data_IF_731978608680
#
_entry.id   IF_731978608680
#
_cell.length_a   1.000
_cell.length_b   1.000
_cell.length_c   1.000
_cell.angle_alpha   90.00
_cell.angle_beta   90.00
_cell.angle_gamma   90.00
#
_symmetry.space_group_name_H-M   'P 1'
#
loop_
_entity.id
_entity.type
_entity.pdbx_description
1 polymer ?
#
# COMPACT_ATOMS: atom_id res chain seq x y z
N UNK A 1 -44.00 12.41 31.81
CA UNK A 1 -43.28 11.55 30.63
C UNK A 1 -42.62 12.66 30.04
N UNK A 2 -41.77 13.07 29.65
CA UNK A 2 -40.79 13.84 28.71
C UNK A 2 -40.34 13.37 28.15
N UNK A 3 -40.14 13.71 26.79
CA UNK A 3 -40.03 14.10 25.63
C UNK A 3 -38.80 12.95 25.17
N UNK A 4 -39.29 12.60 23.25
CA UNK A 4 -38.27 12.84 22.53
C UNK A 4 -39.02 13.22 21.38
N UNK A 5 -38.71 14.24 20.86
CA UNK A 5 -38.51 15.34 20.04
C UNK A 5 -37.67 14.75 18.72
N UNK A 6 -38.02 14.07 18.05
CA UNK A 6 -36.96 14.21 16.56
C UNK A 6 -38.31 12.85 15.75
N UNK A 7 -38.66 14.11 14.37
CA UNK A 7 -38.81 13.36 13.40
C UNK A 7 -37.66 12.96 11.90
N UNK A 8 -37.83 11.75 11.75
CA UNK A 8 -36.15 11.39 10.94
C UNK A 8 -37.12 11.28 9.51
N UNK A 9 -38.00 12.22 8.89
CA UNK A 9 -38.57 12.15 7.43
C UNK A 9 -37.70 13.17 6.92
N UNK A 10 -36.94 14.02 7.24
CA UNK A 10 -36.46 14.68 6.19
C UNK A 10 -35.51 14.09 5.36
N UNK A 11 -34.61 13.21 5.19
CA UNK A 11 -33.42 12.50 4.30
C UNK A 11 -33.84 11.69 3.08
N UNK A 12 -35.35 12.54 2.29
CA UNK A 12 -35.17 12.09 1.34
C UNK A 12 -35.16 13.22 0.42
N UNK A 13 -34.06 13.92 0.03
CA UNK A 13 -33.89 15.09 -0.88
C UNK A 13 -32.38 15.58 -1.00
N UNK A 14 -32.07 14.72 -0.90
CA UNK A 14 -29.86 14.97 -1.69
C UNK A 14 -30.05 14.41 -2.96
N UNK A 15 -30.74 14.94 -3.90
CA UNK A 15 -30.27 14.85 -5.35
C UNK A 15 -28.53 14.60 -5.34
N UNK A 16 -28.49 13.17 -6.60
CA UNK A 16 -26.89 13.14 -7.02
C UNK A 16 -26.82 13.93 -8.12
N UNK A 17 -25.87 14.95 -7.22
CA UNK A 17 -24.93 15.37 -8.35
C UNK A 17 -24.05 14.97 -8.79
N UNK A 18 -24.27 14.95 -10.11
CA UNK A 18 -23.73 14.24 -11.12
C UNK A 18 -22.00 14.81 -11.23
N UNK A 19 -21.57 13.99 -11.90
CA UNK A 19 -20.56 13.60 -11.95
C UNK A 19 -20.12 15.08 -13.03
N UNK A 20 -19.46 15.95 -12.20
CA UNK A 20 -18.63 16.81 -13.01
C UNK A 20 -17.23 16.74 -13.17
N UNK A 21 -17.08 16.27 -14.79
CA UNK A 21 -15.42 16.28 -15.21
C UNK A 21 -14.71 17.30 -14.68
N UNK A 22 -14.32 16.80 -13.27
CA UNK A 22 -13.16 18.05 -12.98
C UNK A 22 -11.97 18.22 -14.11
N UNK A 23 -12.21 19.46 -14.66
CA UNK A 23 -11.27 20.04 -15.53
C UNK A 23 -9.58 18.88 -15.59
N UNK A 24 -9.02 18.49 -16.29
CA UNK A 24 -7.96 18.10 -15.90
C UNK A 24 -6.83 18.97 -15.26
N UNK A 25 -6.55 19.09 -14.53
CA UNK A 25 -5.35 19.98 -13.88
C UNK A 25 -4.12 19.56 -14.46
N UNK A 26 -3.60 20.84 -15.60
CA UNK A 26 -2.48 20.62 -16.05
C UNK A 26 -1.22 20.71 -15.09
N UNK A 27 -0.87 19.61 -14.68
CA UNK A 27 0.69 19.75 -13.38
C UNK A 27 1.95 19.69 -14.20
N UNK A 28 2.76 20.61 -13.38
CA UNK A 28 4.02 20.53 -14.14
C UNK A 28 5.06 20.23 -13.08
N UNK A 29 5.21 18.98 -13.26
CA UNK A 29 6.26 17.77 -12.63
C UNK A 29 7.52 18.88 -11.89
N UNK A 30 8.05 19.71 -12.59
CA UNK A 30 9.01 20.49 -12.45
C UNK A 30 8.78 21.66 -11.59
N UNK A 31 7.32 22.16 -11.48
CA UNK A 31 7.07 23.33 -10.47
C UNK A 31 5.89 22.79 -9.64
N UNK A 32 6.89 22.59 -8.13
CA UNK A 32 6.01 22.37 -7.14
C UNK A 32 4.49 23.13 -6.47
N UNK A 33 4.77 24.45 -6.93
CA UNK A 33 3.18 25.23 -7.00
C UNK A 33 2.54 24.60 -7.80
N UNK A 34 2.50 24.27 -8.93
CA UNK A 34 2.05 23.73 -10.03
C UNK A 34 0.87 21.83 -9.43
N UNK A 35 1.24 21.82 -8.41
CA UNK A 35 0.76 20.11 -8.17
C UNK A 35 -0.27 20.74 -6.86
N UNK A 36 -1.68 20.42 -6.47
CA UNK A 36 -2.59 20.26 -6.00
C UNK A 36 -2.38 20.31 -4.86
N UNK A 37 -2.26 20.36 -3.43
CA UNK A 37 -2.13 20.41 -2.43
C UNK A 37 -3.44 20.04 -1.45
N UNK A 38 -3.73 18.69 -0.84
CA UNK A 38 -4.44 18.22 0.26
C UNK A 38 -5.57 17.70 -0.79
N UNK A 39 -5.91 16.62 -1.97
CA UNK A 39 -6.48 16.54 -3.04
C UNK A 39 -6.41 14.96 -3.12
N UNK A 40 -5.65 14.53 -2.48
CA UNK A 40 -6.02 12.62 -2.54
C UNK A 40 -6.04 12.34 -0.50
N UNK A 41 -6.96 11.98 -0.50
CA UNK A 41 -7.16 10.86 1.00
C UNK A 41 -5.73 10.22 1.21
N UNK A 42 -5.72 10.67 2.69
CA UNK A 42 -4.54 9.22 3.42
C UNK A 42 -4.63 8.26 2.91
N UNK A 43 -3.89 7.40 2.45
CA UNK A 43 -3.89 5.64 2.68
C UNK A 43 -3.99 5.32 3.59
N UNK A 44 -4.79 4.09 4.40
CA UNK A 44 -4.78 3.85 5.01
C UNK A 44 -4.17 2.06 4.81
N UNK A 45 -2.95 1.84 5.30
CA UNK A 45 -2.33 0.08 4.82
C UNK A 45 -2.99 -0.65 5.21
N UNK A 46 -3.27 -1.67 4.32
CA UNK A 46 -4.12 -3.19 5.32
C UNK A 46 -3.14 -3.60 5.64
N UNK A 47 -4.22 -4.26 6.82
CA UNK A 47 -3.33 -5.48 8.06
C UNK A 47 -2.74 -6.61 7.30
N UNK A 48 -1.67 -7.40 7.35
CA UNK A 48 -1.00 -8.13 7.16
C UNK A 48 -1.75 -9.65 8.11
N UNK A 49 -2.52 -10.59 7.27
CA UNK A 49 -3.27 -11.97 7.76
C UNK A 49 -1.35 -13.07 7.75
N UNK A 50 -2.20 -13.35 9.35
CA UNK A 50 -1.40 -14.33 9.25
C UNK A 50 -1.43 -16.10 8.28
N UNK A 51 -0.49 -16.62 7.72
CA UNK A 51 -0.71 -17.76 6.93
C UNK A 51 -1.25 -19.45 8.36
N UNK A 52 -1.98 -19.14 8.36
CA UNK A 52 -2.09 -20.64 9.11
C UNK A 52 -1.97 -22.13 8.59
N UNK A 53 -0.68 -22.68 9.25
CA UNK A 53 -0.59 -23.85 9.15
C UNK A 53 -1.42 -24.58 10.19
N UNK A 54 -2.41 -25.48 9.14
CA UNK A 54 -3.29 -26.44 9.83
C UNK A 54 -2.02 -27.99 10.52
N UNK A 55 -2.58 -28.23 11.67
CA UNK A 55 -2.31 -29.33 11.93
C UNK A 55 -1.02 -29.75 12.73
N UNK A 56 -0.98 -28.81 14.05
CA UNK A 56 -0.36 -30.09 15.37
C UNK A 56 -0.87 -29.13 16.56
N UNK A 57 -0.93 -30.47 17.68
CA UNK A 57 -1.52 -29.88 18.97
C UNK A 57 -0.61 -29.14 19.95
N UNK A 58 -1.48 -28.45 20.56
CA UNK A 58 -0.64 -27.77 22.24
C UNK A 58 0.17 -26.71 21.90
N UNK A 59 1.20 -26.46 21.16
CA UNK A 59 1.97 -25.62 21.03
C UNK A 59 1.26 -24.14 20.19
N UNK A 60 1.36 -23.04 21.29
CA UNK A 60 1.35 -21.87 20.86
C UNK A 60 1.39 -22.00 19.56
N UNK A 61 0.46 -21.59 19.03
CA UNK A 61 0.35 -20.87 17.54
C UNK A 61 1.05 -19.88 17.20
N UNK A 62 2.04 -20.17 16.97
CA UNK A 62 3.11 -19.52 16.42
C UNK A 62 2.94 -18.21 14.90
N UNK A 63 2.55 -17.06 15.32
CA UNK A 63 2.11 -16.39 13.93
C UNK A 63 3.12 -16.17 12.93
N UNK A 64 2.82 -17.04 11.82
CA UNK A 64 2.87 -16.68 10.52
C UNK A 64 2.62 -16.46 9.70
N UNK A 65 3.72 -15.35 8.77
CA UNK A 65 3.09 -14.57 7.98
C UNK A 65 4.36 -14.82 6.45
N UNK A 66 3.65 -14.81 5.61
CA UNK A 66 4.19 -14.96 4.34
C UNK A 66 4.03 -13.49 2.91
N UNK A 67 5.32 -12.75 3.32
CA UNK A 67 5.18 -11.46 2.38
C UNK A 67 6.13 -11.53 1.21
N UNK A 68 5.46 -11.37 0.36
CA UNK A 68 5.89 -11.48 -1.27
C UNK A 68 6.54 -10.56 -1.64
N UNK A 69 7.61 -9.51 -1.93
CA UNK A 69 8.47 -8.60 -2.69
C UNK A 69 7.52 -8.64 -4.57
N UNK A 70 7.30 -7.92 -4.97
CA UNK A 70 6.78 -7.89 -6.70
C UNK A 70 6.72 -6.73 -6.71
N UNK A 71 6.96 -6.80 -8.58
CA UNK A 71 6.60 -5.05 -8.53
C UNK A 71 5.18 -5.00 -8.92
N UNK A 72 4.89 -3.78 -8.94
CA UNK A 72 3.35 -3.23 -9.34
C UNK A 72 3.23 -2.02 -9.37
N UNK A 73 2.53 -1.83 -9.85
CA UNK A 73 2.13 -0.13 -10.78
C UNK A 73 1.55 0.44 -9.03
N UNK A 74 1.85 1.98 -8.73
CA UNK A 74 0.92 2.87 -7.52
C UNK A 74 0.82 4.15 -8.03
N UNK A 75 -0.14 4.59 -7.72
CA UNK A 75 -0.64 5.99 -7.99
C UNK A 75 -0.62 7.04 -7.07
N UNK A 76 0.47 7.68 -6.63
CA UNK A 76 0.72 8.60 -5.69
C UNK A 76 -0.36 9.48 -5.59
N UNK A 77 -0.50 9.95 -7.04
CA UNK A 77 -1.20 11.66 -6.57
C UNK A 77 -2.31 11.89 -7.98
N UNK A 78 -3.41 11.38 -7.92
CA UNK A 78 -4.76 11.68 -8.65
C UNK A 78 -4.46 12.41 -9.91
N UNK A 79 -3.57 13.56 -9.85
CA UNK A 79 -2.78 14.01 -11.62
C UNK A 79 -2.01 13.56 -12.01
N UNK A 80 -0.76 12.41 -11.65
CA UNK A 80 -0.06 11.97 -11.61
C UNK A 80 -0.08 10.12 -12.28
N UNK A 81 0.61 9.78 -13.90
CA UNK A 81 0.73 8.45 -14.34
C UNK A 81 1.05 7.44 -13.36
N UNK A 82 0.58 6.28 -13.32
CA UNK A 82 0.75 5.20 -12.33
C UNK A 82 2.23 5.03 -12.49
N UNK A 83 3.37 5.32 -11.24
CA UNK A 83 4.59 4.83 -11.12
C UNK A 83 5.01 3.38 -10.75
N UNK A 84 5.97 2.53 -11.40
CA UNK A 84 6.10 1.30 -11.28
C UNK A 84 7.11 1.48 -10.00
N UNK A 85 6.73 0.55 -8.36
CA UNK A 85 7.07 0.45 -7.50
C UNK A 85 7.14 -0.77 -7.15
N UNK A 86 8.48 -1.37 -6.35
CA UNK A 86 8.57 -2.95 -5.63
C UNK A 86 7.79 -3.00 -4.38
N UNK A 87 6.89 -3.67 -3.95
CA UNK A 87 6.16 -3.66 -2.76
C UNK A 87 6.02 -4.73 -2.22
N UNK A 88 6.21 -4.61 -0.64
CA UNK A 88 5.39 -6.18 0.20
C UNK A 88 4.15 -6.04 0.00
N UNK A 89 3.88 -7.73 -0.77
CA UNK A 89 2.80 -8.32 -1.58
C UNK A 89 2.43 -6.76 -2.59
N UNK A 90 3.36 -6.43 -3.13
CA UNK A 90 3.06 -5.69 -4.05
C UNK A 90 1.98 -4.27 -3.85
N UNK A 91 2.15 -4.39 -2.93
CA UNK A 91 1.36 -2.70 -2.11
C UNK A 91 2.57 -1.87 -1.75
N UNK A 92 2.16 -0.03 -2.25
CA UNK A 92 2.90 0.58 -1.65
C UNK A 92 2.26 1.58 -1.19
N UNK A 93 2.27 1.97 0.69
CA UNK A 93 2.93 1.03 1.32
C UNK A 93 2.38 -0.44 1.57
N UNK A 94 3.51 -1.45 1.62
CA UNK A 94 3.31 -2.61 2.60
C UNK A 94 2.52 -2.98 3.18
N UNK A 95 2.00 -4.28 3.42
CA UNK A 95 0.79 -4.25 4.45
C UNK A 95 0.96 -4.18 5.94
N UNK A 96 0.72 -3.50 6.91
CA UNK A 96 1.12 -3.61 8.32
C UNK A 96 0.71 -4.60 9.46
N UNK A 97 1.74 -4.79 9.58
CA UNK A 97 1.52 -6.19 10.30
C UNK A 97 1.32 -5.91 12.02
N UNK A 98 0.63 -6.55 12.69
CA UNK A 98 -0.13 -5.60 13.89
C UNK A 98 0.13 -7.03 15.08
N UNK A 99 0.63 -7.22 15.74
CA UNK A 99 0.86 -8.10 17.01
C UNK A 99 0.77 -7.63 18.20
N UNK A 100 0.59 -8.40 19.27
CA UNK A 100 0.55 -7.94 20.54
C UNK A 100 1.94 -8.10 20.91
N UNK A 101 2.13 -7.56 21.99
CA UNK A 101 3.51 -7.50 22.82
C UNK A 101 3.58 -9.10 23.30
N UNK A 102 5.12 -9.39 23.16
CA UNK A 102 5.79 -10.99 23.70
C UNK A 102 4.79 -11.95 22.99
N UNK A 103 4.52 -12.03 21.96
CA UNK A 103 3.99 -12.85 21.02
C UNK A 103 4.85 -12.84 19.65
N UNK A 104 5.88 -14.50 19.97
CA UNK A 104 7.07 -14.59 18.85
C UNK A 104 6.22 -14.68 17.01
N UNK A 105 6.50 -13.78 16.42
CA UNK A 105 5.98 -14.12 15.08
C UNK A 105 7.60 -14.40 14.29
N UNK A 106 6.70 -15.35 13.14
CA UNK A 106 7.65 -15.56 12.05
C UNK A 106 7.75 -15.32 10.73
N UNK A 107 8.14 -14.67 9.62
CA UNK A 107 7.93 -13.88 8.33
C UNK A 107 8.64 -14.46 7.27
N UNK A 108 7.90 -15.29 6.68
CA UNK A 108 8.62 -15.47 5.56
C UNK A 108 8.66 -14.73 4.27
N UNK A 109 9.97 -14.24 4.32
CA UNK A 109 10.08 -12.79 3.19
C UNK A 109 10.39 -13.44 1.53
N UNK A 110 9.90 -13.51 1.24
CA UNK A 110 9.83 -13.57 -0.56
C UNK A 110 10.33 -12.59 -1.52
N UNK A 111 11.25 -13.50 -2.39
CA UNK A 111 11.66 -12.27 -3.69
C UNK A 111 11.28 -12.95 -4.94
N UNK A 112 10.19 -12.17 -5.33
CA UNK A 112 9.82 -12.59 -6.54
C UNK A 112 9.87 -10.95 -7.88
N UNK A 113 10.93 -10.02 -7.18
CA UNK A 113 11.27 -9.26 -7.94
C UNK A 113 12.01 -9.44 -9.38
N UNK A 114 11.46 -8.46 -10.39
CA UNK A 114 11.97 -9.00 -11.33
C UNK A 114 13.53 -8.80 -11.56
N UNK A 115 14.77 -9.77 -12.96
CA UNK A 115 15.91 -9.71 -12.78
C UNK A 115 16.60 -8.42 -12.59
N UNK A 116 15.64 -7.35 -13.42
CA UNK A 116 16.30 -6.00 -13.79
C UNK A 116 15.99 -5.25 -13.18
N UNK A 117 16.78 -4.26 -12.20
CA UNK A 117 16.66 -3.15 -10.82
C UNK A 117 15.83 -1.78 -12.00
N UNK A 118 14.48 -1.76 -10.82
CA UNK A 118 13.97 -0.38 -11.67
C UNK A 118 15.09 0.93 -11.59
N UNK A 119 15.92 0.64 -11.01
CA UNK A 119 16.81 2.20 -10.66
C UNK A 119 17.94 1.76 -11.19
N UNK A 120 19.12 2.86 -11.60
CA UNK A 120 20.48 2.61 -12.06
C UNK A 120 20.74 1.78 -10.94
N UNK A 121 21.79 0.77 -11.21
CA UNK A 121 22.80 0.25 -9.64
C UNK A 121 24.15 0.61 -10.45
N UNK A 122 24.55 1.20 -9.42
CA UNK A 122 26.58 1.15 -9.74
C UNK A 122 27.03 0.44 -9.63
N UNK A 123 27.64 -0.14 -10.63
CA UNK A 123 28.84 -1.15 -10.43
C UNK A 123 29.93 -0.92 -10.50
N UNK A 124 30.72 0.23 -10.16
CA UNK A 124 32.07 1.00 -9.99
C UNK A 124 32.52 0.48 -8.40
N UNK A 125 31.24 0.29 -7.74
CA UNK A 125 31.87 0.12 -6.35
C UNK A 125 32.38 -1.25 -6.21
N UNK A 126 33.49 -1.01 -5.37
CA UNK A 126 34.34 -2.00 -4.82
C UNK A 126 33.17 -3.81 -4.30
N UNK A 127 33.47 -4.50 -5.61
CA UNK A 127 32.39 -5.88 -5.24
C UNK A 127 31.45 -6.10 -5.56
N UNK A 128 30.88 -4.63 -6.62
CA UNK A 128 29.61 -5.11 -7.47
C UNK A 128 29.91 -5.21 -8.83
N UNK A 129 31.05 -5.28 -9.17
CA UNK A 129 31.40 -5.59 -11.15
C UNK A 129 30.99 -6.45 -11.71
N UNK A 130 30.72 -7.97 -10.93
CA UNK A 130 30.00 -9.44 -11.35
C UNK A 130 28.71 -9.67 -10.80
N UNK A 131 28.34 -8.33 -9.81
CA UNK A 131 26.73 -8.99 -8.97
C UNK A 131 25.57 -8.57 -9.94
N UNK A 132 24.52 -9.62 -9.98
CA UNK A 132 23.28 -9.16 -10.78
C UNK A 132 22.66 -7.95 -9.97
N UNK A 133 22.03 -7.34 -10.93
CA UNK A 133 21.05 -6.07 -10.34
C UNK A 133 20.39 -6.51 -9.06
N UNK A 134 19.40 -7.94 -9.47
CA UNK A 134 18.76 -8.16 -8.59
C UNK A 134 18.96 -9.07 -8.16
N UNK A 135 18.92 -9.55 -6.75
CA UNK A 135 19.66 -11.36 -6.00
C UNK A 135 17.93 -11.57 -5.29
N UNK A 136 17.37 -12.90 -6.33
CA UNK A 136 16.19 -13.44 -5.82
C UNK A 136 16.95 -14.79 -5.22
#
# INVERSE_FOLDING_TARGET
MSHSKYDYSDIQGLKEKGESEEAAVKVNPTDPESIPKFVDPLPIPALAKPVNRCDDLEQERELFYHIVMKQTKHRFHRDFPLTTVWGYNGMCPGPTIEVRKDVPVKIKWENRLPDKHIFPVDHTLHGTMDTPDVRT
#
